data_IF_282381501016
#
_entry.id   IF_282381501016
#
_cell.length_a   1.000
_cell.length_b   1.000
_cell.length_c   1.000
_cell.angle_alpha   90.00
_cell.angle_beta   90.00
_cell.angle_gamma   90.00
#
_symmetry.space_group_name_H-M   'P 1'
#
loop_
_entity.id
_entity.type
_entity.pdbx_description
1 polymer ?
#
# COMPACT_ATOMS: atom_id res chain seq x y z
N UNK A 1 3.34 -15.76 -2.14
CA UNK A 1 4.82 -15.65 -1.94
C UNK A 1 5.54 -16.05 -2.72
N UNK A 2 6.64 -15.33 -2.79
CA UNK A 2 8.07 -15.96 -3.37
C UNK A 2 9.20 -15.49 -2.59
N UNK A 3 9.84 -16.74 -2.59
CA UNK A 3 10.56 -17.29 -1.26
C UNK A 3 11.78 -18.62 -2.31
N UNK A 4 12.67 -18.39 -1.47
CA UNK A 4 13.45 -19.68 -1.65
C UNK A 4 13.75 -20.68 -0.77
N UNK A 5 12.72 -20.40 -0.29
CA UNK A 5 13.14 -21.49 0.97
C UNK A 5 13.24 -21.11 2.42
N UNK A 6 13.43 -22.29 3.15
CA UNK A 6 13.47 -21.78 5.07
C UNK A 6 12.01 -21.58 5.78
N UNK A 7 12.16 -21.69 6.80
CA UNK A 7 10.71 -21.46 7.22
C UNK A 7 10.79 -20.38 8.65
N UNK A 8 9.31 -19.58 8.50
CA UNK A 8 9.51 -18.48 8.86
C UNK A 8 10.74 -16.78 8.64
N UNK A 9 11.04 -17.10 7.39
CA UNK A 9 11.54 -15.90 7.24
C UNK A 9 11.25 -14.52 6.96
N UNK A 10 12.58 -13.67 7.24
CA UNK A 10 11.74 -12.09 7.70
C UNK A 10 11.41 -11.86 6.05
N UNK A 11 10.08 -11.14 6.24
CA UNK A 11 9.58 -11.19 4.98
C UNK A 11 9.10 -9.47 4.87
N UNK A 12 8.55 -9.16 3.54
CA UNK A 12 7.97 -7.72 2.88
C UNK A 12 6.82 -7.74 2.76
N UNK A 13 5.71 -7.57 3.25
CA UNK A 13 4.05 -7.59 2.40
C UNK A 13 4.35 -6.08 1.50
N UNK A 14 3.84 -6.73 0.49
CA UNK A 14 3.23 -5.82 -0.57
C UNK A 14 1.73 -5.86 -1.29
N UNK A 15 0.79 -4.68 -1.03
CA UNK A 15 -0.82 -4.92 -1.34
C UNK A 15 -0.67 -3.92 -2.16
N UNK A 16 -1.72 -4.01 -3.64
CA UNK A 16 -2.67 -3.04 -4.31
C UNK A 16 -4.01 -3.36 -4.50
N UNK A 17 -4.52 -1.87 -5.37
CA UNK A 17 -5.91 -1.88 -4.52
C UNK A 17 -6.75 -2.66 -3.88
N UNK A 18 -6.72 -2.11 -2.73
CA UNK A 18 -7.79 -2.06 -1.56
C UNK A 18 -8.29 -0.88 -1.80
N UNK A 19 -8.35 0.29 -2.73
CA UNK A 19 -9.39 0.77 -3.33
C UNK A 19 -9.42 0.33 -4.67
N UNK A 20 -10.66 0.04 -4.72
CA UNK A 20 -10.77 -0.72 -6.20
C UNK A 20 -10.65 0.10 -7.60
N UNK A 21 -10.80 1.47 -7.24
CA UNK A 21 -10.94 2.20 -8.58
C UNK A 21 -9.51 2.81 -9.04
N UNK A 22 -8.37 2.06 -8.68
CA UNK A 22 -6.77 2.97 -8.57
C UNK A 22 -6.35 1.80 -9.43
N UNK A 23 -6.88 1.46 -10.20
CA UNK A 23 -6.58 0.37 -11.26
C UNK A 23 -5.34 0.30 -11.87
N UNK A 24 -4.39 1.27 -11.94
CA UNK A 24 -2.98 1.22 -11.90
C UNK A 24 -2.56 0.23 -10.93
N UNK A 25 -2.60 0.66 -9.65
CA UNK A 25 -1.96 -0.06 -8.46
C UNK A 25 -2.18 -1.85 -8.56
N UNK A 26 -3.12 -2.53 -8.86
CA UNK A 26 -3.03 -3.76 -9.57
C UNK A 26 -2.58 -3.80 -10.72
N UNK A 27 -2.71 -3.38 -11.47
CA UNK A 27 -1.85 -3.76 -12.76
C UNK A 27 -0.38 -3.63 -12.80
N UNK A 28 0.23 -2.53 -12.02
CA UNK A 28 1.53 -2.51 -11.71
C UNK A 28 1.70 -3.43 -10.56
N UNK A 29 1.13 -4.16 -9.71
CA UNK A 29 1.34 -5.27 -8.66
C UNK A 29 1.40 -6.59 -9.59
N UNK A 30 0.91 -6.39 -10.47
CA UNK A 30 0.80 -8.02 -11.52
C UNK A 30 1.94 -7.88 -12.61
N UNK A 31 2.53 -6.83 -12.94
CA UNK A 31 3.68 -6.50 -13.67
C UNK A 31 4.91 -7.04 -12.51
N UNK A 32 4.75 -5.92 -11.33
CA UNK A 32 5.83 -6.63 -10.21
C UNK A 32 5.88 -7.89 -10.10
N UNK A 33 4.99 -8.87 -9.84
CA UNK A 33 5.07 -9.88 -9.66
C UNK A 33 5.84 -10.97 -11.06
N UNK A 34 5.32 -10.14 -11.93
CA UNK A 34 6.21 -11.36 -13.39
C UNK A 34 7.84 -10.75 -13.29
N UNK A 35 7.95 -9.38 -12.95
CA UNK A 35 9.47 -8.64 -12.53
C UNK A 35 9.92 -9.56 -11.96
N UNK A 36 9.91 -9.61 -10.88
CA UNK A 36 10.41 -10.49 -9.45
C UNK A 36 10.74 -11.85 -9.49
N UNK A 37 9.46 -12.48 -10.45
CA UNK A 37 10.08 -14.20 -11.36
C UNK A 37 11.24 -13.73 -12.06
N UNK A 38 11.24 -13.17 -13.20
CA UNK A 38 11.76 -12.97 -14.38
C UNK A 38 13.64 -12.88 -13.89
N UNK A 39 13.57 -11.52 -13.00
CA UNK A 39 14.61 -11.15 -12.56
C UNK A 39 15.14 -12.10 -11.07
N UNK A 40 14.62 -13.30 -10.61
CA UNK A 40 15.28 -14.25 -9.79
C UNK A 40 16.57 -14.49 -10.55
N UNK A 41 17.80 -14.79 -10.14
CA UNK A 41 18.90 -15.57 -10.56
C UNK A 41 19.54 -14.62 -11.71
N UNK A 42 18.86 -13.88 -12.18
CA UNK A 42 19.41 -13.12 -13.22
C UNK A 42 20.20 -11.42 -12.62
N UNK A 43 19.29 -10.92 -11.71
CA UNK A 43 19.25 -9.44 -11.06
C UNK A 43 19.87 -9.63 -9.90
N UNK A 44 21.15 -8.76 -9.44
CA UNK A 44 22.17 -9.56 -8.17
C UNK A 44 21.13 -8.84 -6.99
N UNK A 45 20.46 -7.95 -7.40
CA UNK A 45 20.29 -7.39 -5.98
C UNK A 45 18.57 -8.02 -5.81
N UNK A 46 18.46 -8.38 -6.62
CA UNK A 46 17.03 -9.31 -6.69
C UNK A 46 16.99 -10.60 -5.88
N UNK A 47 17.91 -11.10 -6.50
CA UNK A 47 18.52 -12.52 -5.99
C UNK A 47 19.00 -12.53 -4.74
N UNK A 48 19.62 -11.25 -4.15
CA UNK A 48 20.20 -11.48 -2.94
C UNK A 48 19.36 -11.09 -2.08
N UNK A 49 17.96 -10.19 -2.30
CA UNK A 49 16.80 -9.89 -1.61
C UNK A 49 16.24 -11.49 -1.35
N UNK A 50 15.37 -12.10 -2.72
CA UNK A 50 14.99 -13.26 -1.94
C UNK A 50 15.73 -14.52 -1.36
N UNK A 51 17.05 -14.32 -1.23
CA UNK A 51 17.68 -15.39 -0.38
C UNK A 51 18.05 -15.11 0.89
N UNK A 52 17.80 -13.62 0.98
CA UNK A 52 17.66 -13.43 2.59
C UNK A 52 15.67 -13.16 3.17
N UNK A 53 15.42 -12.74 2.73
CA UNK A 53 13.56 -12.31 2.18
C UNK A 53 12.44 -13.29 1.63
N UNK A 54 11.21 -13.40 2.28
CA UNK A 54 10.53 -13.46 1.64
C UNK A 54 9.28 -12.52 0.89
N UNK A 55 9.04 -12.35 -0.26
CA UNK A 55 7.87 -11.38 -0.25
C UNK A 55 6.48 -12.05 -0.64
N UNK A 56 5.52 -11.43 0.56
CA UNK A 56 4.18 -11.56 -0.37
C UNK A 56 3.76 -10.48 -1.12
N UNK A 57 2.39 -10.88 -2.02
CA UNK A 57 2.46 -9.91 -2.97
C UNK A 57 0.89 -10.27 -2.85
N UNK A 58 0.13 -9.21 -2.54
CA UNK A 58 -1.77 -8.81 -3.01
C UNK A 58 -1.82 -7.84 -3.95
N UNK A 59 -2.37 -8.39 -4.98
CA UNK A 59 -2.24 -7.90 -6.16
C UNK A 59 -3.90 -7.40 -6.18
N UNK A 60 -4.86 -8.04 -5.52
CA UNK A 60 -6.08 -7.27 -5.39
C UNK A 60 -6.60 -7.40 -3.69
N UNK A 61 -6.21 -6.24 -3.28
CA UNK A 61 -7.04 -6.63 -1.90
C UNK A 61 -7.94 -6.17 -1.59
N UNK A 62 -9.07 -5.28 -2.57
CA UNK A 62 -10.50 -5.51 -2.32
C UNK A 62 -10.65 -6.41 -3.92
N UNK A 63 -11.15 -7.15 -3.62
CA UNK A 63 -11.63 -7.91 -5.13
C UNK A 63 -12.99 -7.78 -5.41
N UNK A 64 -13.89 -7.89 -4.50
CA UNK A 64 -15.43 -7.42 -4.68
C UNK A 64 -15.62 -6.03 -4.99
N UNK A 65 -14.78 -5.10 -4.85
CA UNK A 65 -15.08 -3.69 -5.33
C UNK A 65 -14.18 -3.91 -6.67
N UNK A 66 -13.45 -4.36 -6.78
CA UNK A 66 -12.37 -4.22 -8.60
C UNK A 66 -13.41 -4.56 -9.22
N UNK A 67 -14.38 -6.26 -8.67
CA UNK A 67 -15.31 -6.54 -10.05
C UNK A 67 -16.15 -5.74 -10.00
N UNK A 68 -16.82 -4.92 -9.08
CA UNK A 68 -17.82 -3.75 -9.11
C UNK A 68 -17.40 -2.58 -9.92
N UNK A 69 -15.99 -2.53 -10.08
CA UNK A 69 -15.53 -1.24 -10.74
C UNK A 69 -15.39 -1.67 -12.53
N UNK A 70 -15.28 -3.19 -12.85
CA UNK A 70 -16.15 -3.35 -14.15
C UNK A 70 -17.23 -3.37 -14.75
N UNK A 71 -18.01 -4.00 -13.68
CA UNK A 71 -19.48 -4.74 -14.31
C UNK A 71 -20.72 -3.02 -13.77
N UNK A 72 -20.24 -2.26 -13.19
CA UNK A 72 -21.32 -1.36 -12.34
C UNK A 72 -20.90 0.20 -12.26
N UNK A 73 -19.96 -0.03 -11.65
CA UNK A 73 -19.71 1.29 -11.29
C UNK A 73 -17.98 1.81 -11.29
N UNK A 74 -17.30 2.55 -12.40
CA UNK A 74 -15.54 2.40 -12.33
C UNK A 74 -15.40 3.23 -11.25
N UNK A 75 -15.77 3.85 -10.59
CA UNK A 75 -15.23 5.33 -9.56
C UNK A 75 -15.34 4.52 -8.04
N UNK A 76 -16.07 3.22 -8.10
CA UNK A 76 -16.67 2.70 -6.49
C UNK A 76 -15.20 2.71 -6.17
N UNK A 77 -14.57 2.64 -4.64
CA UNK A 77 -14.04 2.73 -4.14
C UNK A 77 -13.71 0.95 -3.03
N UNK A 78 -15.07 1.82 -2.40
CA UNK A 78 -15.26 1.05 -1.11
C UNK A 78 -14.82 -0.43 -1.07
N UNK A 79 -15.43 -1.62 -0.10
CA UNK A 79 -15.96 -2.93 0.08
C UNK A 79 -17.34 -2.88 -0.95
N UNK A 80 -17.54 -4.32 -1.06
CA UNK A 80 -18.68 -4.80 -1.03
C UNK A 80 -19.66 -5.08 -0.01
N UNK A 81 -19.47 -4.88 1.48
CA UNK A 81 -19.91 -5.41 2.35
C UNK A 81 -21.73 -4.27 2.88
N UNK A 82 -22.77 -5.35 3.38
CA UNK A 82 -23.74 -4.72 3.61
C UNK A 82 -24.11 -3.88 5.30
N UNK A 83 -24.17 -2.78 4.84
CA UNK A 83 -24.73 -1.87 6.31
C UNK A 83 -25.61 -2.01 6.83
N UNK A 84 -25.95 -2.55 8.15
CA UNK A 84 -26.81 -3.46 8.77
C UNK A 84 -27.56 -1.76 9.49
N UNK A 85 -28.98 -1.91 8.41
CA UNK A 85 -29.73 -0.44 8.77
C UNK A 85 -29.65 0.84 7.43
N UNK A 86 -28.83 0.38 7.15
CA UNK A 86 -28.69 1.32 5.73
C UNK A 86 -28.83 0.85 4.43
N UNK A 87 -28.63 1.56 3.29
CA UNK A 87 -29.27 1.04 2.05
C UNK A 87 -27.96 1.87 1.19
N UNK A 88 -26.85 1.80 1.87
CA UNK A 88 -25.91 2.69 1.53
C UNK A 88 -24.95 1.17 1.94
N UNK A 89 -23.81 1.08 0.86
CA UNK A 89 -22.82 -0.33 0.77
C UNK A 89 -21.90 0.17 0.61
N UNK A 90 -20.63 -0.90 1.61
CA UNK A 90 -19.12 -1.22 2.12
C UNK A 90 -18.52 0.04 2.70
N UNK A 91 -17.71 -0.18 2.77
CA UNK A 91 -16.75 0.76 4.13
C UNK A 91 -15.66 0.76 3.44
N UNK A 92 -14.95 2.40 3.47
CA UNK A 92 -13.41 2.55 3.27
C UNK A 92 -12.33 1.38 4.00
N UNK A 93 -11.94 0.84 3.32
CA UNK A 93 -11.13 -0.67 3.90
C UNK A 93 -10.10 0.08 4.35
N UNK A 94 -9.52 1.35 3.74
CA UNK A 94 -8.34 2.17 4.34
C UNK A 94 -8.52 3.10 5.32
N UNK A 95 -9.18 2.82 6.04
CA UNK A 95 -10.06 3.82 7.51
C UNK A 95 -11.00 2.76 8.55
N UNK A 96 -10.43 1.37 8.13
CA UNK A 96 -11.13 0.19 8.95
C UNK A 96 -9.82 -0.42 9.59
N UNK A 97 -8.82 -0.01 9.56
CA UNK A 97 -7.95 -0.49 10.59
C UNK A 97 -7.52 -0.19 11.93
N UNK A 98 -7.40 -0.77 12.74
CA UNK A 98 -6.90 -0.32 14.50
C UNK A 98 -5.94 0.21 14.54
N UNK A 99 -6.22 1.80 13.91
CA UNK A 99 -5.31 2.77 14.35
C UNK A 99 -5.86 4.02 14.46
N UNK A 100 -6.24 4.61 15.28
CA UNK A 100 -6.94 5.44 15.54
C UNK A 100 -7.97 5.80 14.86
N UNK A 101 -8.70 4.46 15.01
CA UNK A 101 -9.84 3.65 14.24
C UNK A 101 -11.22 4.71 14.63
N UNK A 102 -11.87 5.57 13.37
CA UNK A 102 -12.99 6.45 13.92
C UNK A 102 -12.51 7.88 14.42
N UNK A 103 -11.02 8.15 14.70
CA UNK A 103 -10.48 9.85 14.47
C UNK A 103 -10.68 10.61 13.09
N UNK A 104 -10.01 11.45 13.24
CA UNK A 104 -10.38 12.17 12.13
C UNK A 104 -10.00 11.97 10.58
N UNK A 105 -10.75 12.49 9.35
CA UNK A 105 -10.57 11.90 8.02
C UNK A 105 -10.92 10.97 7.99
N UNK A 106 -11.89 9.85 8.94
CA UNK A 106 -12.99 9.20 8.64
C UNK A 106 -14.50 9.39 8.66
N UNK A 107 -15.33 9.02 8.28
CA UNK A 107 -16.83 8.90 8.55
C UNK A 107 -17.30 8.16 9.24
N UNK A 108 -18.46 8.63 10.02
CA UNK A 108 -19.22 7.31 10.73
C UNK A 108 -20.81 7.20 9.90
N UNK A 109 -20.57 7.84 8.43
CA UNK A 109 -21.75 7.70 7.60
C UNK A 109 -21.74 6.53 6.83
N UNK A 110 -22.25 5.65 6.78
CA UNK A 110 -22.31 4.57 6.18
C UNK A 110 -22.41 4.82 4.31
N UNK A 111 -23.25 5.89 3.78
CA UNK A 111 -23.21 6.39 2.56
C UNK A 111 -21.96 7.11 1.99
N UNK A 112 -20.93 7.94 2.78
CA UNK A 112 -19.92 8.60 2.49
C UNK A 112 -18.49 7.41 1.59
N UNK A 113 -18.20 8.10 1.09
CA UNK A 113 -16.76 7.37 0.86
C UNK A 113 -15.60 6.77 1.50
N UNK A 114 -15.36 7.78 2.95
CA UNK A 114 -14.58 7.62 3.86
C UNK A 114 -15.44 6.60 4.96
N UNK A 115 -16.91 6.06 4.93
CA UNK A 115 -16.79 5.76 5.93
C UNK A 115 -16.25 3.84 6.48
N UNK A 116 -16.01 4.77 7.95
CA UNK A 116 -14.75 4.08 8.64
C UNK A 116 -15.63 2.49 9.09
N UNK A 117 -16.69 1.79 9.04
CA UNK A 117 -17.15 0.80 9.13
C UNK A 117 -17.85 0.60 10.60
N UNK A 118 -18.44 -0.13 10.77
CA UNK A 118 -19.08 -0.14 12.28
C UNK A 118 -18.03 -0.43 13.29
N UNK A 119 -17.02 -1.13 13.11
CA UNK A 119 -15.68 -1.36 14.07
C UNK A 119 -14.75 -1.30 13.48
N UNK A 120 -13.08 -1.53 14.16
CA UNK A 120 -12.09 -1.88 13.33
C UNK A 120 -11.90 -3.28 13.05
N UNK A 121 -11.19 -3.51 11.56
CA UNK A 121 -11.07 -4.97 11.41
C UNK A 121 -12.78 -5.58 11.25
N UNK A 122 -13.84 -4.87 10.61
CA UNK A 122 -14.87 -4.63 10.11
C UNK A 122 -15.20 -5.99 8.93
N UNK A 123 -13.98 -5.25 8.14
CA UNK A 123 -14.19 -5.85 6.37
C UNK A 123 -13.50 -7.19 6.19
N UNK A 124 -13.73 -8.31 5.65
CA UNK A 124 -13.06 -9.33 5.89
C UNK A 124 -12.04 -9.34 5.11
N UNK A 125 -11.78 -8.51 4.13
CA UNK A 125 -10.29 -8.14 3.22
C UNK A 125 -9.50 -7.82 4.10
N UNK A 126 -9.78 -6.74 5.29
CA UNK A 126 -8.75 -5.91 6.06
C UNK A 126 -8.65 -6.87 7.22
N UNK A 127 -9.40 -7.57 7.66
CA UNK A 127 -9.07 -9.12 9.03
C UNK A 127 -8.46 -9.90 8.53
N UNK A 128 -8.23 -10.50 7.32
CA UNK A 128 -7.76 -11.55 6.48
C UNK A 128 -5.89 -11.03 6.67
N UNK A 129 -6.06 -9.85 6.48
CA UNK A 129 -4.71 -9.40 6.27
C UNK A 129 -4.10 -9.30 7.34
N UNK A 130 -4.87 -8.17 8.45
CA UNK A 130 -4.77 -8.23 10.18
C UNK A 130 -4.28 -9.78 10.30
N UNK A 131 -5.32 -10.68 10.34
CA UNK A 131 -4.51 -11.96 10.66
C UNK A 131 -3.47 -12.89 9.99
N UNK A 132 -3.33 -12.22 8.77
CA UNK A 132 -1.77 -12.86 8.16
C UNK A 132 -0.38 -11.96 8.95
N UNK A 133 -0.45 -11.23 8.97
CA UNK A 133 0.46 -10.68 9.28
C UNK A 133 1.00 -10.75 10.64
N UNK A 134 -0.05 -10.70 11.45
CA UNK A 134 -0.32 -11.23 13.10
C UNK A 134 0.76 -12.69 13.33
N UNK A 135 0.01 -13.73 12.58
CA UNK A 135 0.19 -14.99 12.72
C UNK A 135 1.56 -15.47 11.94
N UNK A 136 2.19 -14.46 10.94
CA UNK A 136 3.60 -14.60 10.25
C UNK A 136 4.60 -14.19 11.32
N UNK A 137 4.41 -12.59 12.01
CA UNK A 137 4.96 -12.72 12.78
C UNK A 137 6.42 -11.85 12.46
N UNK A 138 7.15 -12.29 11.66
CA UNK A 138 8.38 -11.59 11.07
C UNK A 138 8.04 -11.18 9.79
N UNK A 139 7.04 -9.93 9.43
CA UNK A 139 6.87 -8.68 8.21
C UNK A 139 7.79 -7.76 8.69
N UNK A 140 9.27 -7.53 8.03
CA UNK A 140 9.55 -6.34 7.86
C UNK A 140 9.72 -4.66 7.92
N UNK A 141 8.66 -5.54 6.21
CA UNK A 141 8.02 -3.72 6.14
C UNK A 141 6.34 -4.02 5.40
N UNK A 142 5.77 -2.98 5.14
CA UNK A 142 4.40 -3.16 4.46
C UNK A 142 4.61 -2.18 4.04
N UNK A 143 3.82 -2.62 2.66
CA UNK A 143 4.30 -1.69 1.28
C UNK A 143 2.91 -1.47 0.70
N UNK A 144 1.62 -0.66 0.58
CA UNK A 144 0.79 -0.66 0.00
C UNK A 144 0.45 0.68 -0.95
N UNK A 145 0.23 -0.15 -2.30
CA UNK A 145 0.06 0.81 -3.46
C UNK A 145 -1.22 1.74 -3.78
N UNK A 146 -1.61 2.17 -3.95
CA UNK A 146 -2.80 3.42 -4.32
C UNK A 146 -2.42 4.54 -5.18
N UNK A 147 -3.26 4.85 -5.64
CA UNK A 147 -3.26 6.06 -6.97
C UNK A 147 -4.37 7.04 -6.57
N UNK A 148 -4.29 8.05 -7.06
CA UNK A 148 -3.15 9.12 -7.68
C UNK A 148 -2.70 10.58 -6.81
N UNK A 149 -1.28 10.46 -6.90
CA UNK A 149 -1.02 12.08 -6.15
C UNK A 149 0.57 12.07 -6.32
N UNK A 150 1.10 10.92 -6.61
CA UNK A 150 2.76 10.89 -7.31
C UNK A 150 3.80 11.42 -5.51
N UNK A 151 2.91 10.78 -4.69
CA UNK A 151 3.32 10.70 -3.14
C UNK A 151 4.11 9.65 -2.75
N UNK A 152 5.10 9.11 -1.76
CA UNK A 152 5.44 8.52 -1.18
C UNK A 152 5.28 8.57 0.48
N UNK A 153 4.73 8.05 1.04
CA UNK A 153 4.19 8.62 2.29
C UNK A 153 4.29 7.62 3.48
N UNK A 154 4.55 7.83 4.39
CA UNK A 154 5.22 6.86 5.56
C UNK A 154 4.21 7.39 7.11
N UNK A 155 3.78 6.79 8.22
CA UNK A 155 3.58 7.31 9.63
C UNK A 155 4.01 8.60 10.25
N UNK A 156 2.82 9.16 10.98
CA UNK A 156 1.40 8.62 10.73
C UNK A 156 0.59 9.80 9.74
N UNK A 157 -0.19 8.97 9.63
CA UNK A 157 -1.82 9.59 9.09
C UNK A 157 -3.11 10.12 9.78
N UNK A 158 -3.05 9.30 11.53
CA UNK A 158 -4.21 9.22 12.21
C UNK A 158 -3.72 10.88 12.95
N UNK A 159 -2.80 10.98 12.98
CA UNK A 159 -2.07 12.01 14.35
C UNK A 159 -0.71 12.56 13.74
N UNK A 160 -0.93 13.93 13.60
CA UNK A 160 0.92 14.99 13.00
C UNK A 160 1.78 15.32 14.01
N UNK A 161 1.70 13.99 14.70
CA UNK A 161 3.29 13.91 15.09
C UNK A 161 4.16 12.70 14.77
N UNK A 162 5.72 13.63 14.58
CA UNK A 162 6.62 12.26 13.82
C UNK A 162 6.38 11.11 14.46
N UNK A 163 6.72 9.98 13.65
CA UNK A 163 6.78 8.61 14.06
C UNK A 163 8.19 8.49 14.86
N UNK A 164 8.81 7.90 15.66
CA UNK A 164 10.02 7.77 16.31
C UNK A 164 11.14 7.52 15.16
N UNK A 165 11.12 6.66 14.00
CA UNK A 165 11.88 6.61 13.26
C UNK A 165 12.02 7.71 11.83
N UNK A 166 11.44 9.02 12.23
CA UNK A 166 10.92 9.46 11.22
C UNK A 166 12.25 9.90 10.52
N UNK A 167 13.71 10.18 10.96
CA UNK A 167 14.74 10.42 10.47
C UNK A 167 15.13 9.73 8.99
N UNK A 168 14.86 8.52 9.88
CA UNK A 168 15.09 7.00 8.63
C UNK A 168 14.06 6.98 7.66
N UNK A 169 12.57 7.18 8.19
CA UNK A 169 11.98 6.72 7.25
C UNK A 169 11.74 7.61 6.09
N UNK A 170 11.97 9.25 6.38
CA UNK A 170 11.92 10.70 5.50
C UNK A 170 13.64 10.28 4.63
N UNK A 171 14.50 10.05 5.59
CA UNK A 171 15.56 9.50 3.88
C UNK A 171 15.59 8.39 3.21
N UNK A 172 15.14 7.55 3.27
CA UNK A 172 14.86 6.31 2.68
C UNK A 172 13.71 6.51 1.34
N UNK A 173 12.69 7.51 2.32
CA UNK A 173 11.35 7.86 1.13
C UNK A 173 12.15 8.42 -0.05
N UNK A 174 13.12 9.76 0.59
CA UNK A 174 13.29 10.66 -0.47
C UNK A 174 14.51 9.89 -0.95
N UNK A 175 15.42 8.73 -0.86
CA UNK A 175 16.13 8.08 -1.65
C UNK A 175 15.59 7.45 -2.81
N UNK A 176 14.23 6.80 -2.03
CA UNK A 176 13.27 6.12 -2.95
C UNK A 176 12.79 6.60 -4.31
N UNK A 177 12.12 7.79 -3.63
CA UNK A 177 11.53 8.94 -4.78
C UNK A 177 12.82 9.42 -5.80
N UNK A 178 14.10 9.72 -5.39
CA UNK A 178 14.91 9.82 -6.23
C UNK A 178 15.18 8.51 -7.27
N UNK A 179 15.26 7.55 -7.28
CA UNK A 179 15.15 5.98 -7.64
C UNK A 179 14.09 6.24 -8.67
N UNK A 180 13.16 6.26 -8.11
CA UNK A 180 11.59 6.61 -9.18
C UNK A 180 12.32 8.01 -10.39
N UNK A 181 12.38 8.79 -9.98
CA UNK A 181 12.72 10.08 -10.35
C UNK A 181 13.57 9.68 -12.01
N UNK A 182 14.65 8.85 -11.79
CA UNK A 182 15.93 8.56 -12.72
C UNK A 182 15.48 7.99 -13.61
N UNK A 183 13.96 7.10 -13.51
CA UNK A 183 13.54 6.37 -14.93
C UNK A 183 13.29 7.02 -16.03
N UNK A 184 11.98 8.52 -15.53
CA UNK A 184 11.04 8.73 -16.49
C UNK A 184 10.99 10.53 -15.93
N UNK A 185 11.22 10.94 -14.94
CA UNK A 185 11.71 12.47 -14.47
C UNK A 185 10.57 12.63 -13.65
N UNK A 186 9.40 11.10 -13.34
CA UNK A 186 8.28 11.63 -12.62
C UNK A 186 9.03 11.59 -10.52
N UNK A 187 8.07 13.10 -10.44
CA UNK A 187 8.48 13.64 -9.30
C UNK A 187 7.77 13.40 -7.96
N UNK A 188 7.78 12.41 -6.62
CA UNK A 188 7.02 11.81 -5.92
C UNK A 188 7.40 12.91 -4.48
N UNK A 189 6.36 13.86 -3.85
CA UNK A 189 6.54 14.09 -3.15
C UNK A 189 6.50 13.21 -1.89
N UNK A 190 7.88 13.33 -0.69
CA UNK A 190 7.60 12.40 0.39
C UNK A 190 7.53 13.17 1.40
N UNK A 191 6.77 12.45 2.52
CA UNK A 191 6.50 13.25 4.21
C UNK A 191 5.81 12.19 4.80
N UNK A 192 5.28 12.70 6.28
CA UNK A 192 3.80 11.96 6.83
C UNK A 192 2.84 11.90 6.31
N UNK A 193 2.08 11.25 6.48
CA UNK A 193 0.78 11.25 5.19
C UNK A 193 -0.45 12.07 6.03
N UNK A 194 -0.18 12.84 7.48
CA UNK A 194 -1.07 13.99 8.13
C UNK A 194 -0.75 15.15 7.78
N UNK A 195 1.00 15.57 7.10
CA UNK A 195 1.46 16.64 6.52
C UNK A 195 1.15 16.69 5.11
N UNK A 196 1.54 15.78 4.21
CA UNK A 196 1.43 15.71 3.08
C UNK A 196 0.80 15.63 1.92
N UNK A 197 -0.58 14.65 2.69
CA UNK A 197 -1.98 14.71 1.85
C UNK A 197 -2.86 15.13 2.99
N UNK A 198 -3.21 14.91 3.93
CA UNK A 198 -4.21 15.00 5.33
C UNK A 198 -4.31 14.33 6.23
N UNK A 199 -4.91 14.47 7.54
CA UNK A 199 -5.43 13.81 8.40
C UNK A 199 -6.18 12.71 8.04
N UNK A 200 -5.37 11.17 8.43
CA UNK A 200 -6.81 10.15 8.01
C UNK A 200 -6.75 9.23 8.98
N UNK A 201 -7.77 8.91 9.81
CA UNK A 201 -7.73 7.54 10.90
C UNK A 201 -8.15 6.11 10.35
N UNK A 202 -7.04 5.15 10.52
CA UNK A 202 -7.56 3.70 10.71
C UNK A 202 -7.36 3.54 9.14
N UNK A 203 -5.85 3.98 9.61
CA UNK A 203 -4.84 3.49 7.76
C UNK A 203 -4.53 2.48 7.74
N UNK A 204 -3.61 1.72 7.04
CA UNK A 204 -2.99 0.39 6.98
C UNK A 204 -1.52 0.50 7.92
N UNK A 205 -0.92 1.40 6.76
CA UNK A 205 0.46 1.58 7.45
C UNK A 205 0.67 2.18 8.90
N UNK A 206 -0.27 3.15 9.39
CA UNK A 206 -0.39 3.21 10.48
C UNK A 206 -0.58 2.01 11.94
N UNK A 207 -1.34 1.24 10.96
CA UNK A 207 -1.33 0.35 11.60
C UNK A 207 -0.29 -0.80 11.83
N UNK A 208 0.51 -1.11 10.70
CA UNK A 208 1.67 -1.68 10.65
C UNK A 208 2.42 -1.42 11.36
N UNK A 209 2.75 0.06 11.45
CA UNK A 209 3.40 0.44 12.03
C UNK A 209 3.41 0.49 13.58
N UNK A 210 2.60 0.89 13.71
CA UNK A 210 1.88 0.83 15.71
C UNK A 210 1.69 -0.86 16.06
N UNK A 211 1.78 -1.58 15.05
CA UNK A 211 2.51 -3.39 15.19
C UNK A 211 3.93 -3.26 14.99
N UNK A 212 4.70 -2.40 15.04
CA UNK A 212 6.30 -2.65 14.90
C UNK A 212 6.49 -3.38 13.52
N UNK A 213 6.09 -3.01 12.77
CA UNK A 213 6.37 -2.82 11.25
C UNK A 213 7.27 -1.69 11.31
N UNK A 214 8.32 -1.52 11.22
CA UNK A 214 9.25 -0.09 11.35
C UNK A 214 9.00 0.31 9.76
N UNK A 215 9.24 -0.46 8.81
CA UNK A 215 9.37 -0.02 7.35
C UNK A 215 7.93 0.43 6.93
N UNK A 216 6.95 1.05 7.04
CA UNK A 216 5.62 1.30 6.36
C UNK A 216 5.62 2.09 5.54
N UNK A 217 5.55 1.98 4.01
CA UNK A 217 4.64 2.81 3.31
C UNK A 217 3.57 2.96 2.21
N UNK A 218 3.01 4.33 2.03
CA UNK A 218 2.28 3.80 0.84
C UNK A 218 2.63 4.99 -0.06
N UNK A 219 2.22 4.53 -0.83
CA UNK A 219 2.82 5.17 -2.42
C UNK A 219 1.53 5.56 -2.99
N UNK A 220 1.11 6.51 -3.69
CA UNK A 220 0.32 7.24 -4.12
C UNK A 220 0.92 7.55 -6.08
N UNK A 221 0.88 6.70 -6.75
CA UNK A 221 1.27 6.48 -7.77
C UNK A 221 1.02 7.69 -8.72
N UNK A 222 1.01 7.29 -10.11
CA UNK A 222 0.74 8.74 -11.05
C UNK A 222 -1.06 8.56 -11.60
N UNK A 223 -1.60 9.99 -11.76
CA UNK A 223 -1.30 11.05 -12.02
C UNK A 223 -1.14 11.81 -10.88
N UNK A 224 -0.95 13.28 -11.53
CA UNK A 224 -1.27 14.39 -10.39
C UNK A 224 -2.44 15.19 -10.20
N UNK A 225 -3.53 14.09 -11.08
CA UNK A 225 -4.80 14.37 -11.24
C UNK A 225 -5.34 15.10 -13.07
N UNK A 226 -4.88 14.67 -13.83
CA UNK A 226 -5.30 15.13 -15.31
C UNK A 226 -5.90 13.74 -15.98
N UNK A 227 -6.13 12.70 -15.22
CA UNK A 227 -6.59 11.45 -15.39
C UNK A 227 -6.94 10.98 -14.43
N UNK A 228 -6.14 11.15 -13.38
CA UNK A 228 -6.78 10.24 -11.96
C UNK A 228 -6.36 9.25 -11.77
N UNK A 229 -7.71 8.72 -11.43
CA UNK A 229 -8.28 7.17 -11.39
C UNK A 229 -8.34 6.44 -12.83
N UNK A 230 -8.50 7.53 -14.18
CA UNK A 230 -8.98 7.27 -15.24
C UNK A 230 -7.05 6.72 -15.90
N UNK A 231 -6.39 6.51 -15.60
CA UNK A 231 -4.92 6.69 -15.95
C UNK A 231 -4.74 5.73 -17.18
N UNK A 232 -4.33 5.92 -18.56
CA UNK A 232 -4.42 5.50 -19.41
C UNK A 232 -3.52 4.18 -19.81
N UNK A 233 -4.31 3.37 -20.31
CA UNK A 233 -3.74 1.95 -19.99
C UNK A 233 -1.98 1.94 -20.85
N UNK A 234 -1.90 2.79 -21.67
CA UNK A 234 0.07 3.28 -22.44
C UNK A 234 1.04 3.71 -21.06
N UNK A 235 0.36 4.18 -20.06
CA UNK A 235 1.14 4.60 -18.60
C UNK A 235 1.27 3.68 -17.72
N UNK A 236 0.24 2.12 -18.04
CA UNK A 236 0.86 1.30 -16.88
C UNK A 236 2.08 0.69 -16.86
N UNK A 237 2.74 0.44 -17.96
CA UNK A 237 3.86 -0.37 -17.89
C UNK A 237 5.17 1.06 -17.19
N UNK A 238 4.87 1.98 -17.96
CA UNK A 238 5.82 3.61 -17.02
C UNK A 238 6.26 3.71 -15.44
N UNK A 239 4.44 2.89 -14.59
CA UNK A 239 4.23 3.41 -13.55
C UNK A 239 5.04 2.72 -12.93
N UNK A 240 4.56 1.03 -13.39
CA UNK A 240 5.23 0.19 -12.56
C UNK A 240 6.87 0.19 -12.98
N UNK A 241 7.56 0.35 -13.75
CA UNK A 241 8.68 0.28 -14.34
C UNK A 241 9.30 1.13 -13.06
N UNK A 242 9.00 2.76 -12.96
CA UNK A 242 9.36 3.41 -12.29
C UNK A 242 9.06 3.34 -10.68
N UNK A 243 8.07 2.92 -10.05
CA UNK A 243 7.91 2.36 -8.88
C UNK A 243 8.33 0.90 -8.42
N UNK A 244 9.10 0.92 -9.71
CA UNK A 244 9.57 -0.76 -8.89
C UNK A 244 11.36 -0.31 -8.78
N UNK A 245 12.00 1.20 -8.94
CA UNK A 245 12.86 1.34 -8.75
C UNK A 245 12.72 2.05 -7.40
N UNK A 246 11.53 2.04 -7.00
CA UNK A 246 11.34 2.99 -5.23
C UNK A 246 11.06 1.68 -4.56
N UNK A 247 10.20 1.14 -4.47
CA UNK A 247 10.41 -0.24 -3.86
C UNK A 247 11.56 -0.97 -3.79
N UNK A 248 12.23 -1.54 -4.75
CA UNK A 248 13.19 -1.91 -5.16
C UNK A 248 14.49 -1.36 -3.93
N UNK A 249 14.47 0.16 -3.73
CA UNK A 249 15.23 0.82 -3.02
C UNK A 249 15.40 0.92 -1.51
N UNK A 250 13.41 0.44 -0.96
CA UNK A 250 13.21 0.27 -0.18
C UNK A 250 13.47 -1.15 0.55
N UNK A 251 13.42 -2.13 -0.41
CA UNK A 251 13.65 -3.72 0.19
C UNK A 251 14.91 -3.90 0.21
N UNK A 252 15.66 -3.62 -0.35
CA UNK A 252 17.26 -3.33 -0.31
C UNK A 252 17.60 -2.73 1.19
N UNK A 253 17.27 -1.86 1.40
CA UNK A 253 17.43 -0.88 2.66
C UNK A 253 17.17 -2.26 3.59
N UNK A 254 15.88 -2.42 3.64
CA UNK A 254 14.95 -3.21 4.88
C UNK A 254 16.00 -4.79 4.98
N UNK A 255 16.35 -5.14 3.68
CA UNK A 255 17.61 -6.60 3.47
C UNK A 255 18.83 -5.92 4.25
N UNK A 256 19.17 -4.88 4.30
CA UNK A 256 20.76 -4.55 5.04
C UNK A 256 20.60 -4.16 6.66
N UNK A 257 19.40 -4.12 7.05
CA UNK A 257 19.22 -3.38 8.28
C UNK A 257 18.09 -3.81 9.40
N UNK A 258 17.61 -4.79 8.72
CA UNK A 258 16.58 -5.78 9.63
C UNK A 258 17.06 -6.33 10.70
N UNK A 259 18.56 -6.62 10.48
CA UNK A 259 19.27 -7.70 11.70
C UNK A 259 20.13 -7.18 12.04
#
# INVERSE_FOLDING_TARGET
QFSTGGSNRPAIWLDAGIHSREWVTQASAIWIAKKIASDYGTDPSITSLLNKMDIFLLTVSNPDGYVFTHTTNRMWRKTRSRNQGSLCVGVDPNRNWDAGFGGPGASSNPCSDSYRGPRANSEVEVQSVVNFIKNHGNIQAFLTLHSYSQLLMYPYGYKCTEPADYVELDALGKAAATSIRSLYGTTFTVGSICTTIYQASGGSIDWSYDNGIKYSFAFELRDTGRYGFLLPASQIIPAAEETWLGLKKIMEHVRDNSF
#
